data_IF_737926633217
#
_entry.id   IF_737926633217
#
_cell.length_a   1.000
_cell.length_b   1.000
_cell.length_c   1.000
_cell.angle_alpha   90.00
_cell.angle_beta   90.00
_cell.angle_gamma   90.00
#
_symmetry.space_group_name_H-M   'P 1'
#
loop_
_entity.id
_entity.type
_entity.pdbx_description
1 polymer ?
#
# COMPACT_ATOMS: atom_id res chain seq x y z
N UNK A 1 -14.25 -15.74 46.34
CA UNK A 1 -14.60 -16.35 45.45
C UNK A 1 -14.57 -15.55 43.84
N UNK A 2 -13.47 -16.53 43.41
CA UNK A 2 -13.11 -15.52 41.54
C UNK A 2 -13.38 -14.40 41.28
N UNK A 3 -12.11 -13.75 41.04
CA UNK A 3 -11.77 -13.03 40.52
C UNK A 3 -11.82 -13.31 38.85
N UNK A 4 -12.49 -13.42 37.95
CA UNK A 4 -12.62 -13.41 36.70
C UNK A 4 -11.38 -12.26 35.87
N UNK A 5 -10.14 -12.85 35.76
CA UNK A 5 -9.72 -12.25 35.01
C UNK A 5 -10.33 -12.91 33.28
N UNK A 6 -10.98 -12.12 32.76
CA UNK A 6 -10.61 -11.88 31.71
C UNK A 6 -9.21 -11.49 30.60
N UNK A 7 -8.46 -12.18 31.05
CA UNK A 7 -7.22 -12.07 29.90
C UNK A 7 -7.72 -12.35 29.06
N UNK A 8 -7.95 -10.80 28.27
CA UNK A 8 -7.99 -10.35 26.73
C UNK A 8 -6.93 -11.16 26.15
N UNK A 9 -7.17 -12.61 25.49
CA UNK A 9 -6.20 -12.89 24.74
C UNK A 9 -6.41 -12.37 23.37
N UNK A 10 -5.94 -10.96 23.15
CA UNK A 10 -6.07 -10.05 21.90
C UNK A 10 -5.08 -10.96 21.38
N UNK A 11 -5.22 -11.54 20.62
CA UNK A 11 -4.83 -12.49 19.71
C UNK A 11 -5.28 -11.53 18.20
N UNK A 12 -4.05 -10.49 18.25
CA UNK A 12 -3.41 -9.69 16.95
C UNK A 12 -2.96 -10.74 16.13
N UNK A 13 -3.81 -11.29 15.09
CA UNK A 13 -2.98 -12.17 14.17
C UNK A 13 -2.39 -11.01 13.08
N UNK A 14 -1.08 -11.46 13.15
CA UNK A 14 0.00 -11.07 12.46
C UNK A 14 -1.20 -10.26 11.07
N UNK A 15 -1.13 -9.48 10.84
CA UNK A 15 -1.77 -8.70 9.18
C UNK A 15 -0.84 -8.30 8.17
N UNK A 16 -1.08 -9.19 7.36
CA UNK A 16 -0.13 -8.04 5.93
C UNK A 16 -0.61 -7.15 5.46
N UNK A 17 0.14 -6.19 5.14
CA UNK A 17 0.22 -4.54 4.78
C UNK A 17 0.63 -4.00 3.72
N UNK A 18 -0.01 -3.79 2.45
CA UNK A 18 0.23 -3.38 1.55
C UNK A 18 0.80 -1.98 1.31
N UNK A 19 2.23 -1.28 1.35
CA UNK A 19 2.41 -0.07 1.71
C UNK A 19 3.48 0.83 0.38
N UNK A 20 1.82 1.56 -0.25
CA UNK A 20 2.69 2.08 -1.86
C UNK A 20 3.14 3.38 -1.13
N UNK A 21 3.88 3.87 -1.76
CA UNK A 21 4.42 5.08 -1.89
C UNK A 21 5.04 5.33 -3.51
N UNK A 22 4.70 6.52 -3.96
CA UNK A 22 5.12 6.93 -5.38
C UNK A 22 6.09 8.68 -4.92
N UNK A 23 7.47 8.67 -4.70
CA UNK A 23 7.74 10.03 -4.93
C UNK A 23 9.20 9.38 -5.16
N UNK A 24 9.54 10.59 -6.56
CA UNK A 24 10.54 10.16 -7.23
C UNK A 24 12.39 10.91 -6.68
N UNK A 25 12.56 11.06 -4.92
CA UNK A 25 13.24 11.41 -4.37
C UNK A 25 12.87 10.42 -2.84
N UNK A 26 14.47 10.15 -2.27
CA UNK A 26 14.53 9.13 -1.41
C UNK A 26 14.01 9.48 0.01
N UNK A 27 14.89 10.83 0.09
CA UNK A 27 14.34 11.45 1.61
C UNK A 27 13.69 12.92 2.06
N UNK A 28 12.68 12.45 1.08
CA UNK A 28 11.34 13.32 1.17
C UNK A 28 10.58 13.04 2.50
N UNK A 29 9.81 13.48 3.43
CA UNK A 29 8.74 13.75 4.25
C UNK A 29 7.90 12.25 4.46
N UNK A 30 7.42 11.77 2.46
CA UNK A 30 6.45 10.69 2.18
C UNK A 30 7.32 9.43 2.61
N UNK A 31 8.67 9.49 2.70
CA UNK A 31 9.39 8.08 2.62
C UNK A 31 9.40 7.71 4.93
N UNK A 32 9.59 8.90 4.43
CA UNK A 32 10.23 9.00 6.11
C UNK A 32 8.82 8.64 7.20
N UNK A 33 8.05 8.90 6.54
CA UNK A 33 6.39 8.99 7.34
C UNK A 33 5.75 7.42 7.14
N UNK A 34 6.42 7.05 5.80
CA UNK A 34 5.93 5.33 5.18
C UNK A 34 7.09 4.54 6.11
N UNK A 35 8.47 4.80 6.57
CA UNK A 35 9.26 3.75 7.69
C UNK A 35 8.65 4.10 8.84
N UNK A 36 8.04 5.06 9.70
CA UNK A 36 7.44 5.15 10.66
C UNK A 36 6.45 4.54 10.90
N UNK A 37 5.27 4.19 10.01
CA UNK A 37 4.15 3.50 10.16
C UNK A 37 4.99 2.21 9.60
N UNK A 38 5.78 2.10 8.79
CA UNK A 38 5.89 0.40 9.11
C UNK A 38 6.76 -0.21 9.93
N UNK A 39 7.76 0.71 11.04
CA UNK A 39 7.78 0.71 11.86
C UNK A 39 6.84 0.22 13.45
N UNK A 40 6.01 1.31 12.91
CA UNK A 40 4.91 0.72 14.03
C UNK A 40 3.89 -0.26 14.07
N UNK A 41 3.79 -0.90 12.50
CA UNK A 41 3.22 -1.88 12.39
C UNK A 41 4.31 -3.27 12.39
N UNK A 42 5.72 -3.48 12.55
CA UNK A 42 6.44 -4.18 12.74
C UNK A 42 6.02 -4.97 14.45
N UNK A 43 6.27 -3.46 14.91
CA UNK A 43 6.24 -3.45 16.22
C UNK A 43 5.05 -4.33 16.69
N UNK A 44 4.28 -4.11 16.23
CA UNK A 44 2.72 -5.02 16.66
C UNK A 44 2.78 -5.95 16.29
N UNK A 45 3.71 -6.61 15.16
CA UNK A 45 3.69 -7.95 14.59
C UNK A 45 3.03 -7.84 13.58
N UNK A 46 2.95 -6.82 12.70
CA UNK A 46 2.14 -6.65 11.14
C UNK A 46 3.99 -7.17 9.99
N UNK A 47 3.03 -7.31 9.27
CA UNK A 47 4.30 -7.44 8.29
C UNK A 47 3.75 -6.69 7.02
N UNK A 48 4.95 -5.64 6.74
CA UNK A 48 4.70 -4.63 5.24
C UNK A 48 5.45 -5.19 4.28
N UNK A 49 4.52 -5.25 3.40
CA UNK A 49 4.87 -5.18 1.96
C UNK A 49 5.55 -4.14 1.22
N UNK A 50 5.95 -4.22 0.54
CA UNK A 50 6.79 -2.32 0.01
C UNK A 50 6.01 -2.18 -1.19
N UNK A 51 5.98 -1.57 -1.51
CA UNK A 51 5.54 -0.63 -3.28
C UNK A 51 5.84 0.28 -3.33
N UNK A 52 7.06 0.50 -3.48
CA UNK A 52 7.45 1.78 -4.02
C UNK A 52 7.69 2.07 -5.67
N UNK A 53 6.30 2.36 -6.03
CA UNK A 53 5.91 2.29 -7.03
C UNK A 53 7.67 3.21 -8.14
N UNK A 54 7.65 4.01 -7.99
CA UNK A 54 9.02 4.62 -8.54
C UNK A 54 10.28 3.84 -8.98
N UNK A 55 10.63 3.57 -7.73
CA UNK A 55 11.98 2.56 -8.03
C UNK A 55 11.61 1.41 -8.26
N UNK A 56 10.24 0.61 -8.53
CA UNK A 56 9.48 -0.52 -9.30
C UNK A 56 9.29 0.04 -10.69
N UNK A 57 9.75 1.15 -11.47
CA UNK A 57 9.49 1.08 -12.47
C UNK A 57 7.86 1.09 -13.21
N UNK A 58 6.67 1.28 -11.96
CA UNK A 58 5.30 1.06 -12.05
C UNK A 58 5.13 2.44 -13.74
N UNK A 59 4.61 1.60 -14.57
CA UNK A 59 4.27 2.29 -15.87
C UNK A 59 2.23 3.24 -15.28
N UNK A 60 2.36 4.43 -14.91
CA UNK A 60 1.24 4.91 -14.76
C UNK A 60 0.14 4.71 -16.13
N UNK A 61 0.66 5.19 -17.25
CA UNK A 61 -0.14 5.09 -18.49
C UNK A 61 -1.50 3.85 -18.38
N UNK A 62 -2.75 4.24 -18.59
CA UNK A 62 -3.63 3.60 -18.39
C UNK A 62 -4.10 3.02 -19.92
N UNK A 63 -4.15 2.11 -20.36
CA UNK A 63 -4.24 1.33 -21.44
C UNK A 63 -5.78 0.89 -22.13
N UNK A 64 -6.17 1.12 -23.04
CA UNK A 64 -7.48 0.45 -23.14
C UNK A 64 -7.73 -1.25 -22.94
N UNK A 65 -6.99 -2.15 -23.21
CA UNK A 65 -7.06 -3.42 -22.57
C UNK A 65 -7.37 -3.57 -21.16
N UNK A 66 -6.84 -2.54 -20.64
CA UNK A 66 -6.84 -2.95 -18.86
C UNK A 66 -8.08 -1.54 -18.04
N UNK A 67 -8.91 -0.67 -19.09
CA UNK A 67 -9.84 0.06 -18.55
C UNK A 67 -10.69 -0.99 -17.87
N UNK A 68 -11.75 -0.91 -16.57
CA UNK A 68 -12.33 -1.44 -16.37
C UNK A 68 -13.71 -1.55 -17.00
N UNK A 69 -13.80 -2.89 -17.39
CA UNK A 69 -14.76 -3.80 -17.39
C UNK A 69 -16.16 -3.63 -16.39
N UNK A 70 -16.91 -3.29 -16.02
CA UNK A 70 -17.81 -3.37 -14.60
C UNK A 70 -18.80 -4.42 -15.23
N UNK A 71 -19.70 -4.72 -16.10
CA UNK A 71 -20.13 -6.24 -16.92
C UNK A 71 -19.65 -7.44 -17.00
N UNK A 72 -18.16 -7.49 -17.19
CA UNK A 72 -17.28 -8.49 -17.18
C UNK A 72 -16.43 -8.64 -15.80
N UNK A 73 -17.20 -9.56 -14.94
CA UNK A 73 -16.32 -9.88 -13.96
C UNK A 73 -15.40 -10.57 -14.02
N UNK A 74 -15.12 -11.55 -15.61
CA UNK A 74 -14.18 -12.26 -15.93
C UNK A 74 -12.85 -11.32 -16.92
N UNK A 75 -13.04 -10.46 -16.68
CA UNK A 75 -12.10 -9.51 -18.48
C UNK A 75 -10.85 -9.66 -17.64
N UNK A 76 -10.18 -9.76 -18.93
CA UNK A 76 -8.61 -10.85 -18.79
C UNK A 76 -7.95 -8.74 -18.63
N UNK A 77 -6.93 -8.44 -17.70
CA UNK A 77 -6.17 -7.49 -17.88
C UNK A 77 -4.52 -7.85 -17.84
N UNK A 78 -4.12 -7.16 -18.62
CA UNK A 78 -2.55 -6.99 -18.39
C UNK A 78 -1.66 -7.37 -17.43
N UNK A 79 -0.84 -8.38 -17.60
CA UNK A 79 -0.08 -8.99 -16.48
C UNK A 79 0.58 -8.34 -15.41
N UNK A 80 0.87 -6.82 -15.76
CA UNK A 80 1.35 -5.86 -15.15
C UNK A 80 0.32 -5.67 -14.13
N UNK A 81 -1.29 -5.32 -14.55
CA UNK A 81 -2.31 -4.79 -13.50
C UNK A 81 -3.01 -6.05 -12.73
N UNK A 82 -2.42 -7.27 -13.65
CA UNK A 82 -3.20 -8.08 -12.79
C UNK A 82 -1.79 -8.53 -11.46
N UNK A 83 -0.47 -8.18 -11.72
CA UNK A 83 0.24 -8.54 -10.57
C UNK A 83 -0.07 -7.63 -9.32
N UNK A 84 -0.47 -6.31 -9.89
CA UNK A 84 -0.78 -5.22 -8.96
C UNK A 84 -2.26 -5.53 -8.17
N UNK A 85 -3.38 -6.45 -8.91
CA UNK A 85 -4.30 -6.72 -8.40
C UNK A 85 -4.32 -7.91 -7.45
N UNK A 86 -3.37 -8.48 -7.49
CA UNK A 86 -2.54 -9.89 -6.79
C UNK A 86 -2.10 -9.49 -5.52
N UNK A 87 -1.08 -8.22 -5.60
CA UNK A 87 -0.73 -7.70 -4.37
C UNK A 87 -1.97 -6.66 -3.23
N UNK A 88 -3.42 -6.15 -4.01
CA UNK A 88 -3.90 -5.73 -3.06
C UNK A 88 -4.50 -7.26 -2.43
N UNK A 89 -5.37 -8.18 -3.41
CA UNK A 89 -5.56 -9.25 -2.55
C UNK A 89 -5.07 -9.78 -1.75
N UNK A 90 -3.50 -10.08 -2.06
CA UNK A 90 -2.90 -10.72 -1.12
C UNK A 90 -2.74 -10.49 -0.08
N UNK A 91 -3.08 -9.05 0.26
CA UNK A 91 -2.55 -8.23 1.64
C UNK A 91 -4.01 -7.83 2.35
N UNK A 92 -3.97 -7.76 3.92
CA UNK A 92 -5.06 -7.25 4.67
C UNK A 92 -5.53 -5.81 4.85
N UNK A 93 -4.71 -4.96 4.40
CA UNK A 93 -5.34 -3.54 4.11
C UNK A 93 -4.07 -3.24 3.31
N UNK A 94 -4.22 -1.70 2.69
CA UNK A 94 -3.64 -1.31 1.57
C UNK A 94 -3.53 0.23 1.77
N UNK A 95 -2.76 0.71 2.29
CA UNK A 95 -1.72 2.07 2.47
C UNK A 95 -1.20 2.93 1.77
N UNK A 96 -1.82 3.82 1.26
CA UNK A 96 -1.17 4.62 0.32
C UNK A 96 -0.68 6.01 0.48
N UNK A 97 0.73 5.88 0.42
CA UNK A 97 1.58 7.33 0.98
C UNK A 97 2.48 8.26 -0.38
N UNK A 98 0.90 9.32 -0.40
CA UNK A 98 1.54 10.05 -1.56
C UNK A 98 1.62 11.66 -0.95
N UNK A 99 2.73 12.23 -1.13
CA UNK A 99 2.88 13.80 -1.19
C UNK A 99 2.09 14.52 -2.20
N UNK A 100 0.53 15.51 -2.29
CA UNK A 100 0.67 16.21 -3.15
C UNK A 100 1.76 17.40 -3.26
N UNK A 101 2.19 17.33 -4.62
CA UNK A 101 3.03 18.00 -5.03
C UNK A 101 2.36 19.45 -5.36
N UNK A 102 2.32 20.73 -4.16
CA UNK A 102 1.84 21.83 -4.61
C UNK A 102 2.97 22.34 -5.60
N UNK A 103 2.16 22.87 -6.89
CA UNK A 103 3.49 24.00 -7.54
C UNK A 103 3.52 25.36 -6.71
N UNK A 104 4.59 25.70 -5.90
CA UNK A 104 5.02 26.55 -5.59
C UNK A 104 5.83 26.78 -6.61
N UNK A 105 5.30 27.65 -7.58
CA UNK A 105 5.88 28.86 -8.60
C UNK A 105 6.90 27.85 -9.51
N UNK A 106 6.33 27.72 -10.80
CA UNK A 106 7.60 28.09 -11.77
C UNK A 106 7.28 29.22 -12.08
N UNK A 107 8.56 30.03 -11.62
CA UNK A 107 8.48 31.51 -12.10
C UNK A 107 9.83 31.15 -13.59
N UNK A 108 8.51 31.34 -15.11
CA UNK A 108 9.86 31.44 -16.25
C UNK A 108 9.53 32.76 -16.39
#
# INVERSE_FOLDING_TARGET
MVQHRYRTVLVFLAKKVLLVVAHPRSDPLTFASASAFAGACNAKGHQIEWADLIAEGFDPVLRQSDEPDWSDPRKEYSASVQREMARIELNNATVIRLRRQSSCGMSV
#
